data_IF_811106722283
#
_entry.id   IF_811106722283
#
_cell.length_a   1.000
_cell.length_b   1.000
_cell.length_c   1.000
_cell.angle_alpha   90.00
_cell.angle_beta   90.00
_cell.angle_gamma   90.00
#
_symmetry.space_group_name_H-M   'P 1'
#
loop_
_entity.id
_entity.type
_entity.pdbx_description
1 polymer ?
#
# COMPACT_ATOMS: atom_id res chain seq x y z
N UNK A 1 -4.12 11.83 16.04
CA UNK A 1 -3.76 10.66 15.36
C UNK A 1 -2.82 11.49 14.29
N UNK A 2 -1.79 10.68 14.28
CA UNK A 2 -0.97 10.85 12.57
C UNK A 2 -1.17 10.19 11.64
N UNK A 3 -1.15 10.74 10.43
CA UNK A 3 -1.61 9.78 9.53
C UNK A 3 -1.05 10.45 8.01
N UNK A 4 -0.50 10.24 6.63
CA UNK A 4 -0.29 10.66 5.79
C UNK A 4 -1.72 10.39 4.84
N UNK A 5 -2.64 9.44 5.37
CA UNK A 5 -3.89 8.73 4.24
C UNK A 5 -4.91 9.59 5.20
N UNK A 6 -4.77 10.73 5.47
CA UNK A 6 -6.45 11.44 5.86
C UNK A 6 -7.29 11.07 5.63
N UNK A 7 -7.99 11.04 3.86
CA UNK A 7 -8.90 10.80 3.51
C UNK A 7 -9.50 9.00 4.25
N UNK A 8 -8.79 7.94 3.83
CA UNK A 8 -9.01 7.38 4.09
C UNK A 8 -9.53 6.63 5.60
N UNK A 9 -8.68 7.41 6.45
CA UNK A 9 -8.87 7.36 7.95
C UNK A 9 -9.94 7.90 8.26
N UNK A 10 -10.39 9.16 8.00
CA UNK A 10 -11.54 9.72 8.07
C UNK A 10 -13.16 8.20 7.83
N UNK A 11 -12.43 8.35 6.25
CA UNK A 11 -13.69 6.99 6.05
C UNK A 11 -14.01 6.38 6.85
N UNK A 12 -12.67 5.57 6.97
CA UNK A 12 -13.08 4.84 8.12
C UNK A 12 -13.62 4.46 9.69
N UNK A 13 -13.16 5.88 10.12
CA UNK A 13 -13.75 6.64 11.67
C UNK A 13 -15.17 6.76 10.94
N UNK A 14 -15.52 7.10 9.95
CA UNK A 14 -17.18 7.48 10.07
C UNK A 14 -18.16 6.29 9.78
N UNK A 15 -17.43 5.17 8.96
CA UNK A 15 -18.14 3.79 8.96
C UNK A 15 -18.35 3.32 10.67
N UNK A 16 -17.79 3.51 11.36
CA UNK A 16 -17.54 3.10 12.76
C UNK A 16 -18.16 4.13 13.50
N UNK A 17 -18.93 5.53 12.89
CA UNK A 17 -19.38 6.34 13.67
C UNK A 17 -19.03 7.30 14.78
N UNK A 18 -17.85 7.15 14.51
CA UNK A 18 -16.86 7.59 15.54
C UNK A 18 -16.08 9.63 14.90
N UNK A 19 -16.22 10.40 15.55
CA UNK A 19 -15.95 11.83 15.50
C UNK A 19 -15.03 12.52 16.02
N UNK A 20 -14.83 12.12 17.47
CA UNK A 20 -14.54 13.01 18.16
C UNK A 20 -12.18 12.61 17.90
N UNK A 21 -11.71 12.62 17.22
CA UNK A 21 -10.62 12.68 16.90
C UNK A 21 -9.91 13.78 16.26
N UNK A 22 -8.56 14.12 16.02
CA UNK A 22 -8.07 15.46 15.19
C UNK A 22 -7.02 14.65 14.43
N UNK A 23 -6.80 14.88 13.45
CA UNK A 23 -5.47 14.08 12.37
C UNK A 23 -4.75 15.28 12.71
N UNK A 24 -3.51 14.79 12.93
CA UNK A 24 -2.42 15.74 12.63
C UNK A 24 -1.25 15.00 11.21
N UNK A 25 -1.56 16.15 10.19
CA UNK A 25 -1.18 15.65 8.91
C UNK A 25 0.73 14.93 9.14
N UNK A 26 0.90 13.84 9.04
CA UNK A 26 2.14 13.37 8.83
C UNK A 26 2.79 13.41 6.91
N UNK A 27 3.89 13.91 6.32
CA UNK A 27 4.62 13.63 5.59
C UNK A 27 5.37 12.19 5.16
N UNK A 28 6.08 11.69 6.30
CA UNK A 28 7.06 10.60 6.01
C UNK A 28 6.76 10.45 8.03
N UNK A 29 7.76 9.56 7.91
CA UNK A 29 8.33 8.96 9.44
C UNK A 29 7.01 8.98 10.58
N UNK A 30 5.55 8.90 9.68
CA UNK A 30 4.62 8.58 10.80
C UNK A 30 5.03 7.69 12.35
N UNK A 31 5.05 6.42 11.89
CA UNK A 31 5.64 5.69 13.08
C UNK A 31 6.40 6.30 14.38
N UNK A 32 6.92 7.50 14.49
CA UNK A 32 7.81 8.63 14.88
C UNK A 32 7.24 9.37 15.48
N UNK A 33 6.06 9.65 15.22
CA UNK A 33 5.22 10.92 15.68
C UNK A 33 4.37 10.60 16.96
N UNK A 34 4.48 9.28 17.87
CA UNK A 34 3.94 9.10 19.54
C UNK A 34 5.17 9.51 20.23
N UNK A 35 6.26 9.08 19.52
CA UNK A 35 7.52 9.21 20.16
C UNK A 35 8.08 11.13 20.49
N UNK A 36 7.85 11.34 18.68
CA UNK A 36 7.53 12.56 19.49
C UNK A 36 6.80 13.46 20.41
N UNK A 37 5.74 13.35 20.66
CA UNK A 37 4.29 13.49 21.35
C UNK A 37 3.41 14.72 20.91
N UNK A 38 3.55 13.92 18.93
CA UNK A 38 2.51 14.85 18.15
C UNK A 38 1.59 14.70 18.18
N UNK A 39 1.48 12.84 18.01
CA UNK A 39 0.22 12.11 18.18
C UNK A 39 -0.05 10.76 18.74
N UNK A 40 -0.67 10.13 19.91
CA UNK A 40 -0.88 9.00 20.50
C UNK A 40 -0.96 7.83 19.45
N UNK A 41 -1.86 8.02 18.22
CA UNK A 41 -2.46 7.07 17.34
C UNK A 41 -1.64 7.42 16.04
N UNK A 42 -1.47 6.84 15.33
CA UNK A 42 -0.90 6.47 13.81
C UNK A 42 -2.02 5.49 13.11
N UNK A 43 -2.41 5.72 12.09
CA UNK A 43 -2.28 5.03 10.70
C UNK A 43 -1.29 5.04 9.69
N UNK A 44 -0.80 4.25 9.33
CA UNK A 44 0.17 3.58 8.39
C UNK A 44 -0.18 2.27 7.79
N UNK A 45 0.90 2.17 6.70
CA UNK A 45 1.11 0.93 5.75
C UNK A 45 2.03 -0.10 6.61
N UNK A 46 1.80 -1.58 7.05
CA UNK A 46 3.15 -2.13 7.66
C UNK A 46 2.54 -3.17 6.86
N UNK A 47 3.86 -3.92 6.85
CA UNK A 47 3.88 -5.31 6.23
C UNK A 47 3.96 -6.47 7.12
N UNK A 48 5.36 -6.40 7.81
CA UNK A 48 5.14 -7.47 8.63
C UNK A 48 5.07 -7.18 10.29
N UNK A 49 5.10 -6.09 10.09
CA UNK A 49 5.09 -4.93 11.42
C UNK A 49 6.26 -4.62 12.44
N UNK A 50 7.28 -5.04 11.92
CA UNK A 50 8.60 -4.84 12.34
C UNK A 50 9.08 -3.78 12.84
N UNK A 51 8.76 -2.54 11.84
CA UNK A 51 9.16 -0.98 12.00
C UNK A 51 8.09 -0.62 13.11
N UNK A 52 6.84 -1.18 13.25
CA UNK A 52 6.34 -0.66 14.29
C UNK A 52 6.87 -1.14 15.94
N UNK A 53 6.64 -2.66 15.38
CA UNK A 53 7.60 -3.05 16.68
C UNK A 53 9.37 -2.11 17.28
N UNK A 54 9.46 -1.72 16.44
CA UNK A 54 10.96 -1.05 16.70
C UNK A 54 10.84 0.34 17.53
N UNK A 55 9.56 0.86 17.31
CA UNK A 55 8.99 1.87 17.55
C UNK A 55 8.21 2.32 18.75
N UNK A 56 7.93 0.58 18.99
CA UNK A 56 7.17 0.57 20.54
C UNK A 56 5.78 0.63 20.00
N UNK A 57 5.30 0.04 18.90
CA UNK A 57 3.67 0.35 18.47
C UNK A 57 3.45 -1.00 18.22
N UNK A 58 1.84 -1.53 18.37
CA UNK A 58 1.56 -2.43 17.69
C UNK A 58 -0.19 -2.30 17.18
N UNK A 59 -0.43 -3.14 16.37
CA UNK A 59 -1.50 -2.69 15.40
C UNK A 59 -2.63 -3.53 16.77
N UNK A 60 -3.94 -2.57 16.42
CA UNK A 60 -4.88 -2.81 17.36
C UNK A 60 -5.93 -3.84 16.47
N UNK A 61 -6.27 -4.45 17.40
CA UNK A 61 -6.81 -5.88 16.91
C UNK A 61 -8.11 -5.53 15.88
N UNK A 62 -8.85 -4.62 16.22
CA UNK A 62 -9.45 -3.63 15.25
C UNK A 62 -9.43 -2.46 14.59
N UNK A 63 -7.89 -2.78 14.41
CA UNK A 63 -7.46 -1.07 13.47
C UNK A 63 -7.14 -1.66 11.91
N UNK A 64 -7.18 -3.32 11.37
CA UNK A 64 -7.00 -2.88 10.07
C UNK A 64 -8.15 -2.49 9.06
N UNK A 65 -7.66 -1.33 8.70
CA UNK A 65 -8.13 -0.51 7.47
C UNK A 65 -8.29 -0.71 6.50
N UNK A 66 -7.45 -1.56 5.39
CA UNK A 66 -7.45 -2.06 4.42
C UNK A 66 -6.06 -2.99 4.40
N UNK A 67 -6.60 -4.08 3.51
CA UNK A 67 -5.28 -5.05 3.43
C UNK A 67 -5.01 -4.88 1.92
N UNK A 68 -3.83 -4.11 1.64
CA UNK A 68 -3.40 -3.91 0.25
C UNK A 68 -2.18 -4.53 -0.14
N UNK A 69 -2.18 -5.00 -1.95
CA UNK A 69 -1.14 -5.46 -2.27
C UNK A 69 -0.51 -4.66 -3.73
N UNK A 70 0.52 -5.08 -3.72
CA UNK A 70 1.38 -4.00 -5.05
C UNK A 70 0.71 -5.11 -6.30
N UNK A 71 0.70 -4.14 -7.44
CA UNK A 71 0.41 -4.92 -8.81
C UNK A 71 1.38 -4.22 -9.79
N UNK A 72 1.59 -5.47 -10.50
CA UNK A 72 2.00 -4.74 -12.00
C UNK A 72 1.64 -4.35 -12.89
N UNK A 73 1.79 -3.36 -13.32
CA UNK A 73 0.44 -2.61 -14.18
C UNK A 73 1.42 -2.52 -16.03
N UNK A 74 0.42 -2.67 -16.74
CA UNK A 74 0.68 -2.28 -18.28
C UNK A 74 0.04 -1.32 -18.70
N UNK A 75 0.86 -0.22 -19.70
CA UNK A 75 -0.47 0.57 -20.31
C UNK A 75 -1.48 -0.07 -21.05
N UNK A 76 -2.38 0.46 -21.60
CA UNK A 76 -3.11 -0.20 -22.68
C UNK A 76 -3.16 0.90 -24.21
N UNK A 77 -2.53 1.96 -23.50
CA UNK A 77 -2.39 3.11 -24.72
C UNK A 77 -1.15 3.66 -25.19
N UNK A 78 -0.19 2.79 -23.97
CA UNK A 78 1.31 2.78 -24.32
C UNK A 78 1.76 2.05 -26.32
N UNK A 79 2.66 3.03 -26.96
CA UNK A 79 3.04 2.56 -28.01
C UNK A 79 4.22 1.27 -27.82
N UNK A 80 3.38 -0.17 -27.93
CA UNK A 80 4.14 -1.41 -27.88
C UNK A 80 5.08 -1.85 -29.01
N UNK A 81 6.42 -1.41 -29.29
CA UNK A 81 6.87 -1.69 -30.03
C UNK A 81 7.63 -2.93 -30.23
N UNK A 82 8.00 -3.71 -30.87
CA UNK A 82 8.42 -4.83 -30.59
C UNK A 82 9.50 -5.01 -29.76
N UNK A 83 10.23 -4.21 -29.83
CA UNK A 83 11.78 -4.10 -29.12
C UNK A 83 10.89 -4.37 -27.51
N UNK A 84 10.13 -3.29 -26.99
CA UNK A 84 9.35 -2.73 -25.92
C UNK A 84 8.67 -4.63 -25.59
N UNK A 85 7.74 -4.63 -26.46
CA UNK A 85 7.01 -6.21 -26.17
C UNK A 85 7.84 -7.44 -26.14
N UNK A 86 8.85 -7.49 -26.88
CA UNK A 86 10.42 -8.36 -26.34
C UNK A 86 11.08 -8.28 -24.86
N UNK A 87 11.18 -6.86 -24.53
CA UNK A 87 11.78 -6.57 -22.90
C UNK A 87 10.80 -7.18 -21.89
N UNK A 88 9.44 -7.15 -22.42
CA UNK A 88 8.41 -7.30 -21.76
C UNK A 88 8.23 -9.11 -21.12
N UNK A 89 7.96 -9.92 -22.37
CA UNK A 89 8.73 -11.07 -22.28
C UNK A 89 9.16 -11.94 -21.88
N UNK A 90 10.76 -10.59 -22.22
CA UNK A 90 12.22 -11.17 -20.83
C UNK A 90 11.54 -11.42 -19.52
N UNK A 91 10.85 -10.04 -18.98
CA UNK A 91 10.86 -9.77 -17.90
C UNK A 91 9.63 -11.12 -17.21
N UNK A 92 8.52 -11.28 -17.80
CA UNK A 92 7.58 -12.23 -17.63
C UNK A 92 8.32 -13.96 -17.33
N UNK A 93 9.07 -13.77 -18.19
CA UNK A 93 10.29 -15.32 -18.44
C UNK A 93 11.29 -15.65 -17.23
N UNK A 94 11.15 -13.87 -16.32
CA UNK A 94 11.81 -14.04 -15.02
C UNK A 94 10.88 -14.42 -13.88
N UNK A 95 9.45 -14.28 -14.11
CA UNK A 95 8.65 -14.72 -13.22
C UNK A 95 8.38 -16.35 -13.12
N UNK A 96 8.02 -16.75 -11.92
CA UNK A 96 7.78 -17.85 -11.90
C UNK A 96 6.58 -18.83 -12.72
N UNK A 97 6.39 -19.45 -13.83
CA UNK A 97 5.63 -19.62 -14.88
C UNK A 97 4.25 -20.16 -14.03
N UNK A 98 3.97 -20.91 -12.86
CA UNK A 98 3.03 -21.25 -12.18
C UNK A 98 2.60 -20.01 -11.53
N UNK A 99 3.00 -18.82 -11.48
CA UNK A 99 2.63 -17.75 -11.04
C UNK A 99 1.35 -17.40 -11.96
N UNK A 100 -0.16 -16.83 -10.90
CA UNK A 100 -1.39 -16.35 -11.31
C UNK A 100 -1.25 -15.04 -12.53
N UNK A 101 -0.14 -14.62 -11.75
CA UNK A 101 -0.01 -13.09 -12.42
C UNK A 101 1.18 -13.45 -13.74
N UNK A 102 1.74 -14.51 -13.78
CA UNK A 102 2.11 -14.77 -15.28
C UNK A 102 1.19 -14.73 -16.41
N UNK A 103 0.41 -15.22 -16.07
CA UNK A 103 -0.69 -15.77 -16.76
C UNK A 103 -1.71 -14.77 -17.12
N UNK A 104 -1.52 -13.48 -16.07
CA UNK A 104 -3.16 -12.91 -16.09
C UNK A 104 -1.94 -11.36 -16.70
N UNK A 105 -0.74 -11.42 -17.07
CA UNK A 105 0.00 -10.56 -17.48
C UNK A 105 -0.04 -11.04 -18.99
N UNK A 106 0.35 -12.21 -19.63
CA UNK A 106 0.50 -12.86 -20.86
C UNK A 106 -0.84 -12.36 -21.66
N UNK A 107 -2.24 -12.75 -21.45
CA UNK A 107 -3.32 -12.86 -21.77
C UNK A 107 -3.68 -11.03 -22.10
N UNK A 108 -3.21 -10.07 -21.23
CA UNK A 108 -3.70 -8.93 -20.92
C UNK A 108 -2.68 -8.21 -21.90
N UNK A 109 -1.50 -8.22 -22.18
CA UNK A 109 -0.33 -7.84 -22.74
C UNK A 109 -1.21 -7.20 -24.57
N UNK A 110 -1.38 -5.98 -24.82
CA UNK A 110 -1.60 -5.42 -26.28
C UNK A 110 -1.67 -6.15 -27.41
N UNK A 111 -2.07 -7.14 -28.06
CA UNK A 111 -1.48 -7.83 -29.36
C UNK A 111 -1.08 -6.83 -30.75
#
# INVERSE_FOLDING_TARGET
MATKYAQLTRSFFAQARISDYRIVPSAGATEGAPAAGTAEVIVDITTTGTTLRDNGLKVLDDGVILKSQAQLAASLSADWTDDVRSACERLLGALEPASPLYFALREQLPT
#
